data_IF_002361801406
#
_entry.id   IF_002361801406
#
_cell.length_a   1.000
_cell.length_b   1.000
_cell.length_c   1.000
_cell.angle_alpha   90.00
_cell.angle_beta   90.00
_cell.angle_gamma   90.00
#
_symmetry.space_group_name_H-M   'P 1'
#
loop_
_entity.id
_entity.type
_entity.pdbx_description
1 polymer ?
#
# COMPACT_ATOMS: atom_id res chain seq x y z
N UNK A 1 -5.02 -3.01 21.97
CA UNK A 1 -5.13 -2.76 20.55
C UNK A 1 -3.72 -3.16 20.19
N UNK A 2 -2.81 -3.97 20.56
CA UNK A 2 -1.44 -4.36 20.37
C UNK A 2 -1.09 -4.75 18.75
N UNK A 3 -2.36 -6.13 19.06
CA UNK A 3 -2.22 -6.73 17.67
C UNK A 3 -2.10 -5.90 16.47
N UNK A 4 -3.44 -4.95 16.58
CA UNK A 4 -4.17 -4.15 15.24
C UNK A 4 -2.92 -3.11 14.81
N UNK A 5 -2.14 -2.75 16.03
CA UNK A 5 -1.30 -1.59 16.09
C UNK A 5 -0.14 -2.34 15.26
N UNK A 6 0.17 -3.49 15.59
CA UNK A 6 1.62 -4.39 14.79
C UNK A 6 1.18 -4.61 13.54
N UNK A 7 0.01 -5.60 13.22
CA UNK A 7 -0.48 -6.03 11.99
C UNK A 7 -0.05 -5.62 11.21
N UNK A 8 -0.86 -4.42 10.62
CA UNK A 8 -1.43 -3.25 9.48
C UNK A 8 -0.40 -2.35 9.08
N UNK A 9 0.67 -1.96 10.13
CA UNK A 9 2.04 -1.62 9.19
C UNK A 9 2.94 -2.35 8.96
N UNK A 10 3.16 -3.65 9.59
CA UNK A 10 3.95 -4.93 9.25
C UNK A 10 3.49 -5.78 7.04
N UNK A 11 2.02 -5.40 7.44
CA UNK A 11 0.76 -5.37 6.16
C UNK A 11 1.35 -4.31 5.17
N UNK A 12 1.68 -3.35 5.60
CA UNK A 12 1.94 -2.08 4.55
C UNK A 12 3.33 -2.23 4.48
N UNK A 13 4.23 -2.59 5.19
CA UNK A 13 5.55 -2.52 4.58
C UNK A 13 5.66 -3.97 3.03
N UNK A 14 4.69 -4.70 3.71
CA UNK A 14 4.88 -6.35 2.33
C UNK A 14 4.46 -5.46 1.30
N UNK A 15 3.50 -4.81 1.23
CA UNK A 15 2.52 -4.19 0.07
C UNK A 15 3.83 -3.13 -0.08
N UNK A 16 4.48 -2.59 0.63
CA UNK A 16 5.86 -1.10 -0.28
C UNK A 16 6.95 -1.84 -0.73
N UNK A 17 7.15 -2.74 -0.44
CA UNK A 17 8.30 -3.52 -0.94
C UNK A 17 7.92 -4.36 -2.42
N UNK A 18 6.72 -5.13 -2.29
CA UNK A 18 5.90 -6.18 -3.48
C UNK A 18 5.91 -4.50 -4.67
N UNK A 19 5.10 -3.23 -4.20
CA UNK A 19 5.06 -2.24 -4.87
C UNK A 19 6.68 -1.86 -5.55
N UNK A 20 7.60 -1.65 -4.55
CA UNK A 20 8.72 -1.15 -5.49
C UNK A 20 9.62 -1.94 -6.05
N UNK A 21 9.63 -3.53 -6.15
CA UNK A 21 10.23 -4.25 -6.76
C UNK A 21 9.31 -4.52 -7.83
N UNK A 22 8.15 -4.33 -8.13
CA UNK A 22 7.44 -4.37 -9.38
C UNK A 22 7.47 -2.99 -9.90
N UNK A 23 7.51 -1.91 -9.33
CA UNK A 23 8.21 -0.49 -10.13
C UNK A 23 9.67 -0.28 -10.64
N UNK A 24 10.42 -1.26 -10.20
CA UNK A 24 11.99 -1.78 -10.21
C UNK A 24 11.83 -2.59 -11.51
N UNK A 25 10.92 -3.14 -11.74
CA UNK A 25 11.20 -4.25 -12.53
C UNK A 25 11.42 -5.87 -12.49
N UNK A 26 11.96 -5.80 -11.14
CA UNK A 26 12.22 -7.24 -10.48
C UNK A 26 11.43 -8.00 -10.33
N UNK A 27 10.29 -7.76 -9.85
CA UNK A 27 8.81 -8.26 -9.93
C UNK A 27 7.75 -8.41 -10.92
N UNK A 28 8.05 -9.41 -11.98
CA UNK A 28 7.35 -9.06 -12.81
C UNK A 28 5.68 -9.34 -12.84
N UNK A 29 5.20 -8.70 -13.90
CA UNK A 29 3.77 -9.09 -13.80
C UNK A 29 3.51 -11.20 -13.90
N UNK A 30 2.55 -11.16 -12.76
CA UNK A 30 2.17 -12.07 -12.41
C UNK A 30 0.99 -12.47 -11.98
N UNK A 31 0.48 -13.81 -11.36
CA UNK A 31 -0.74 -13.73 -10.95
C UNK A 31 -1.19 -14.28 -9.19
N UNK A 32 0.50 -13.79 -8.52
CA UNK A 32 0.35 -13.80 -6.97
C UNK A 32 0.22 -12.71 -6.32
N UNK A 33 0.86 -11.75 -6.47
CA UNK A 33 1.90 -10.77 -5.77
C UNK A 33 1.43 -9.44 -6.68
N UNK A 34 0.84 -8.36 -5.69
CA UNK A 34 0.83 -6.64 -6.74
C UNK A 34 -0.33 -5.94 -6.69
N UNK A 35 -0.33 -4.71 -7.12
CA UNK A 35 -1.33 -4.24 -7.64
C UNK A 35 -1.83 -4.93 -9.07
N UNK A 36 -3.26 -5.51 -8.97
CA UNK A 36 -4.06 -6.18 -10.33
C UNK A 36 -4.93 -5.99 -10.45
N UNK A 37 -5.48 -5.24 -11.59
CA UNK A 37 -6.29 -4.52 -12.10
C UNK A 37 -6.42 -4.99 -13.57
N UNK A 38 -7.34 -4.98 -14.40
CA UNK A 38 -7.49 -4.83 -15.90
C UNK A 38 -6.33 -4.15 -16.49
N UNK A 39 -6.41 -2.56 -15.91
CA UNK A 39 -5.05 -1.91 -16.53
C UNK A 39 -3.64 -2.40 -16.44
N UNK A 40 -3.65 -2.76 -14.97
CA UNK A 40 -2.12 -3.38 -14.59
C UNK A 40 -1.70 -4.20 -15.13
N UNK A 41 -2.86 -5.01 -15.42
CA UNK A 41 -2.03 -6.51 -16.28
C UNK A 41 -2.66 -6.65 -17.87
N UNK A 42 -2.88 -5.55 -18.39
CA UNK A 42 -2.73 -5.77 -19.75
C UNK A 42 -1.08 -5.90 -20.33
N UNK A 43 0.17 -5.00 -19.88
CA UNK A 43 1.39 -5.42 -20.43
C UNK A 43 2.60 -4.87 -19.40
N UNK A 44 3.60 -5.53 -19.67
CA UNK A 44 4.60 -5.26 -18.64
C UNK A 44 5.07 -3.92 -18.25
N UNK A 45 4.64 -3.10 -19.53
CA UNK A 45 5.22 -1.80 -19.50
C UNK A 45 3.66 -1.30 -18.24
N UNK A 46 2.74 -1.33 -18.63
CA UNK A 46 1.36 -0.75 -17.53
C UNK A 46 2.16 -1.17 -16.37
N UNK A 47 2.30 -2.64 -16.04
CA UNK A 47 2.95 -2.94 -14.70
C UNK A 47 3.76 -2.29 -14.11
N UNK A 48 5.00 -1.74 -14.61
CA UNK A 48 5.84 -1.26 -14.01
C UNK A 48 5.49 -0.15 -13.54
N UNK A 49 4.53 0.68 -14.97
CA UNK A 49 4.03 2.21 -15.06
C UNK A 49 3.23 2.67 -13.41
N UNK A 50 2.53 1.30 -13.54
CA UNK A 50 1.10 1.62 -12.45
C UNK A 50 2.24 1.31 -11.08
N UNK A 51 2.76 0.86 -11.04
CA UNK A 51 3.69 0.34 -9.53
C UNK A 51 4.45 1.66 -9.45
N UNK A 52 4.85 2.30 -10.12
CA UNK A 52 6.21 3.31 -9.91
C UNK A 52 5.30 4.27 -9.25
N UNK A 53 3.60 4.79 -10.17
CA UNK A 53 3.27 5.73 -9.66
C UNK A 53 2.48 5.40 -8.23
N UNK A 54 2.30 4.26 -7.92
CA UNK A 54 1.73 4.08 -6.60
C UNK A 54 2.79 3.76 -5.69
N UNK A 55 3.95 3.83 -5.20
CA UNK A 55 5.77 3.22 -4.01
C UNK A 55 5.04 4.43 -3.58
N UNK A 56 5.13 5.70 -4.14
CA UNK A 56 5.07 6.52 -3.18
C UNK A 56 4.19 6.95 -2.19
N UNK A 57 2.50 6.74 -2.46
CA UNK A 57 1.54 6.40 -1.66
C UNK A 57 1.69 5.44 -0.63
N UNK A 58 2.46 3.91 -1.11
CA UNK A 58 2.18 3.29 -0.42
C UNK A 58 3.58 3.50 1.01
N UNK A 59 4.40 3.78 0.38
CA UNK A 59 5.36 4.28 1.31
C UNK A 59 5.15 5.42 2.38
N UNK A 60 4.38 6.45 2.06
CA UNK A 60 4.19 7.42 2.85
C UNK A 60 2.89 6.70 3.80
N UNK A 61 1.88 5.73 3.11
CA UNK A 61 1.45 5.44 4.29
C UNK A 61 2.04 4.45 4.64
N UNK A 62 3.16 3.66 4.53
CA UNK A 62 3.47 3.04 5.91
C UNK A 62 4.00 3.80 7.09
N UNK A 63 4.69 4.60 6.47
CA UNK A 63 5.48 5.56 7.91
C UNK A 63 4.37 6.22 8.28
N UNK A 64 3.19 6.99 7.94
CA UNK A 64 2.26 7.01 8.64
C UNK A 64 1.73 6.30 9.06
N UNK A 65 1.36 4.78 8.97
CA UNK A 65 0.93 4.29 10.05
C UNK A 65 1.93 3.26 11.10
N UNK A 66 3.23 3.52 10.96
CA UNK A 66 3.87 3.17 11.61
C UNK A 66 4.07 4.37 13.10
N UNK A 67 4.23 5.34 12.57
CA UNK A 67 3.78 6.61 13.56
C UNK A 67 2.77 7.02 14.46
N UNK A 68 1.65 6.46 13.85
CA UNK A 68 0.40 6.25 14.72
C UNK A 68 0.53 5.14 15.88
N UNK A 69 0.81 3.73 14.86
CA UNK A 69 1.35 2.74 16.03
C UNK A 69 1.82 2.58 16.88
N UNK A 70 3.31 3.53 16.88
CA UNK A 70 4.16 4.14 17.69
C UNK A 70 3.07 4.52 19.15
N UNK A 71 2.35 5.65 18.74
CA UNK A 71 1.62 6.30 19.78
C UNK A 71 0.63 5.35 20.76
N UNK A 72 -0.13 4.62 19.69
CA UNK A 72 -0.74 3.83 20.08
C UNK A 72 -0.35 3.06 20.85
N UNK A 73 1.07 2.15 21.39
CA UNK A 73 1.37 1.22 21.93
C UNK A 73 1.45 2.19 23.29
N UNK A 74 2.10 3.47 23.82
CA UNK A 74 2.26 4.20 24.41
C UNK A 74 0.62 4.57 24.84
N UNK A 75 -0.54 4.56 24.48
CA UNK A 75 -2.05 5.07 24.90
C UNK A 75 -2.08 3.82 25.73
N UNK A 76 -3.31 4.22 26.67
CA UNK A 76 -4.05 3.60 27.49
C UNK A 76 -5.49 3.56 27.25
N UNK A 77 -6.58 2.98 27.69
CA UNK A 77 -7.87 2.76 27.60
C UNK A 77 -8.38 3.02 26.59
N UNK A 78 -9.38 4.13 26.17
CA UNK A 78 -10.43 4.63 24.77
C UNK A 78 -9.22 4.75 24.17
N UNK A 79 -7.72 5.97 24.30
CA UNK A 79 -6.94 6.41 23.82
C UNK A 79 -6.50 5.26 22.75
N UNK A 80 -5.83 3.75 23.20
CA UNK A 80 -5.42 2.71 22.60
C UNK A 80 -6.57 2.29 21.59
N UNK A 81 -7.64 2.22 22.03
CA UNK A 81 -8.75 1.66 20.68
C UNK A 81 -9.06 2.77 20.02
N UNK A 82 -9.08 3.85 20.11
CA UNK A 82 -9.11 5.23 18.75
C UNK A 82 -7.44 4.77 18.29
N UNK A 83 -6.59 4.53 18.62
CA UNK A 83 -5.51 4.65 18.26
C UNK A 83 -5.63 3.71 16.92
N UNK A 84 -5.74 1.93 17.51
CA UNK A 84 -5.60 1.02 16.98
C UNK A 84 -7.02 1.28 15.64
N UNK A 85 -8.44 1.70 15.51
CA UNK A 85 -8.85 1.87 14.49
C UNK A 85 -8.13 3.28 13.78
N UNK A 86 -7.06 4.26 14.39
CA UNK A 86 -6.74 5.14 13.00
C UNK A 86 -5.61 4.35 12.79
N UNK A 87 -4.83 3.17 13.07
CA UNK A 87 -4.02 2.14 12.02
C UNK A 87 -4.66 1.75 10.80
N UNK A 88 -5.66 1.40 11.15
CA UNK A 88 -6.27 0.12 10.11
C UNK A 88 -7.06 0.86 8.87
N UNK A 89 -7.73 2.60 9.67
CA UNK A 89 -7.72 3.52 8.56
C UNK A 89 -6.55 4.17 7.60
N UNK A 90 -5.55 4.18 8.20
CA UNK A 90 -4.21 4.20 7.23
C UNK A 90 -4.15 3.33 6.53
N UNK A 91 -4.41 2.65 6.60
CA UNK A 91 -3.98 0.96 6.17
C UNK A 91 -4.87 0.52 4.94
N UNK A 92 -6.18 1.10 5.45
CA UNK A 92 -7.23 1.37 4.18
C UNK A 92 -7.14 2.41 3.09
N UNK A 93 -7.03 3.34 3.66
CA UNK A 93 -7.20 4.59 2.85
C UNK A 93 -5.46 4.71 1.90
N UNK A 94 -5.07 4.23 2.36
CA UNK A 94 -3.28 4.23 1.74
C UNK A 94 -3.77 2.89 0.57
N UNK A 95 -4.12 1.57 0.87
CA UNK A 95 -4.18 1.26 0.14
C UNK A 95 -5.51 0.68 -1.18
N UNK A 96 -6.14 1.83 -0.41
CA UNK A 96 -7.38 2.11 -1.89
C UNK A 96 -6.89 3.15 -2.73
N UNK A 97 -6.12 4.31 -1.65
CA UNK A 97 -5.29 5.33 -3.13
C UNK A 97 -4.21 4.65 -4.07
N UNK A 98 -3.64 3.65 -3.11
CA UNK A 98 -2.21 2.64 -4.34
C UNK A 98 -3.74 2.00 -5.25
N UNK A 99 -4.32 2.00 -5.00
CA UNK A 99 -4.88 1.05 -5.95
C UNK A 99 -5.53 1.99 -7.33
N UNK A 100 -6.14 2.81 -6.68
CA UNK A 100 -6.67 3.93 -7.67
C UNK A 100 -5.62 4.56 -8.26
N UNK A 101 -4.63 4.98 -8.05
CA UNK A 101 -3.22 5.75 -8.67
C UNK A 101 -2.71 4.54 -9.14
N UNK A 102 -2.63 3.42 -9.11
CA UNK A 102 -2.09 2.29 -10.35
C UNK A 102 -2.92 2.26 -11.25
N UNK A 103 -4.21 2.25 -11.03
CA UNK A 103 -5.11 1.64 -11.97
C UNK A 103 -5.17 3.04 -12.84
N UNK A 104 -5.27 3.93 -12.87
CA UNK A 104 -5.22 5.33 -13.39
C UNK A 104 -4.00 5.27 -14.40
N UNK A 105 -2.20 4.78 -13.54
CA UNK A 105 -1.70 5.36 -14.13
C UNK A 105 -1.72 3.86 -15.61
N UNK A 106 -1.71 2.36 -14.91
CA UNK A 106 -1.60 1.62 -15.73
C UNK A 106 -2.61 1.95 -17.11
N UNK A 107 -4.01 2.20 -17.10
CA UNK A 107 -4.80 2.50 -17.93
C UNK A 107 -4.35 3.40 -19.12
N UNK A 108 -3.57 4.59 -18.92
CA UNK A 108 -2.71 5.61 -19.46
C UNK A 108 -2.04 4.44 -20.58
N UNK A 109 -1.10 3.65 -19.67
CA UNK A 109 -0.22 3.08 -20.77
C UNK A 109 -0.68 2.14 -21.27
N UNK A 110 -2.00 1.46 -21.06
CA UNK A 110 -2.34 0.74 -21.77
C UNK A 110 -3.32 1.24 -22.98
N UNK A 111 -3.64 2.19 -23.01
CA UNK A 111 -4.48 2.97 -24.04
C UNK A 111 -3.40 3.14 -25.27
N UNK A 112 -2.00 4.02 -24.79
CA UNK A 112 -0.90 3.91 -26.08
C UNK A 112 -0.44 2.88 -26.62
#
# INVERSE_FOLDING_TARGET
MDVVAAVFPALLLVIAVTVQLAAQGLLHRNRVAGIRTIATMKSDAAWVAAHRSASLTVWLGFVASVVTAIVTFAAEGLNSIIGGVAVAVVFFATSVGALVVANRAGAAVASA
#
